data_IF_825184512919
#
_entry.id   IF_825184512919
#
_cell.length_a   1.000
_cell.length_b   1.000
_cell.length_c   1.000
_cell.angle_alpha   90.00
_cell.angle_beta   90.00
_cell.angle_gamma   90.00
#
_symmetry.space_group_name_H-M   'P 1'
#
loop_
_entity.id
_entity.type
_entity.pdbx_description
1 polymer ?
#
# COMPACT_ATOMS: atom_id res chain seq x y z
N UNK A 1 3.02 -13.86 -19.65
CA UNK A 1 1.48 -13.39 -19.32
C UNK A 1 1.83 -12.45 -19.15
N UNK A 2 0.98 -11.55 -19.31
CA UNK A 2 0.93 -10.30 -19.30
C UNK A 2 1.31 -9.90 -18.04
N UNK A 3 1.69 -9.19 -17.04
CA UNK A 3 2.35 -7.80 -16.25
C UNK A 3 0.71 -7.00 -16.43
N UNK A 4 0.09 -7.27 -15.90
CA UNK A 4 -1.35 -6.32 -15.23
C UNK A 4 -0.95 -5.26 -14.68
N UNK A 5 -0.23 -3.99 -15.20
CA UNK A 5 0.24 -3.16 -14.83
C UNK A 5 -0.86 -2.47 -13.77
N UNK A 6 0.19 -2.88 -12.41
CA UNK A 6 -1.16 -1.77 -11.24
C UNK A 6 -1.67 -0.47 -11.73
N UNK A 7 -3.17 -0.68 -12.13
CA UNK A 7 -3.58 1.11 -12.43
C UNK A 7 -3.56 1.58 -10.72
N UNK A 8 -2.92 2.63 -11.09
CA UNK A 8 -2.70 3.50 -9.59
C UNK A 8 -4.12 3.85 -8.81
N UNK A 9 -4.51 4.25 -8.02
CA UNK A 9 -5.55 4.52 -7.43
C UNK A 9 -5.75 5.89 -7.38
N UNK A 10 -4.65 6.56 -7.69
CA UNK A 10 -4.65 7.76 -8.15
C UNK A 10 -3.86 8.00 -9.23
N UNK A 11 -3.77 8.63 -10.05
CA UNK A 11 -2.07 9.19 -10.65
C UNK A 11 -1.19 10.06 -10.15
N UNK A 12 -0.07 9.34 -9.86
CA UNK A 12 0.90 10.74 -8.91
C UNK A 12 0.92 11.94 -9.50
N UNK A 13 0.72 12.42 -10.43
CA UNK A 13 0.57 13.98 -11.59
C UNK A 13 -0.49 14.22 -10.31
N UNK A 14 -1.58 13.82 -10.52
CA UNK A 14 -3.38 14.37 -10.04
C UNK A 14 -3.06 14.20 -8.48
N UNK A 15 -2.28 13.82 -7.65
CA UNK A 15 -2.49 13.71 -6.27
C UNK A 15 -1.58 14.80 -6.29
N UNK A 16 -0.25 15.13 -7.18
CA UNK A 16 0.18 16.46 -6.53
C UNK A 16 -0.19 17.46 -6.80
N UNK A 17 -0.75 17.47 -8.38
CA UNK A 17 -1.59 19.33 -8.28
C UNK A 17 -2.63 19.31 -7.62
N UNK A 18 -3.04 18.75 -6.56
CA UNK A 18 -4.56 18.58 -5.60
C UNK A 18 -3.89 18.77 -4.05
N UNK A 19 -2.10 18.79 -4.18
CA UNK A 19 -1.81 18.97 -2.94
C UNK A 19 -1.35 20.34 -3.10
N UNK A 20 -1.06 20.92 -1.10
CA UNK A 20 -1.19 22.99 -1.45
C UNK A 20 0.76 21.87 -1.57
N UNK A 21 1.54 23.16 -1.63
CA UNK A 21 3.10 23.18 -1.83
C UNK A 21 3.61 23.21 -0.51
N UNK A 22 2.94 23.24 0.75
CA UNK A 22 3.18 22.80 1.92
C UNK A 22 2.97 21.57 2.24
N UNK A 23 2.46 21.18 2.01
CA UNK A 23 1.69 19.54 1.81
C UNK A 23 3.07 18.60 1.05
N UNK A 24 3.30 19.07 -0.26
CA UNK A 24 4.48 18.53 -0.69
C UNK A 24 6.11 18.62 -0.28
N UNK A 25 5.90 19.45 0.33
CA UNK A 25 7.29 19.91 1.10
C UNK A 25 7.51 18.92 2.23
N UNK A 26 6.59 18.91 2.80
CA UNK A 26 6.41 17.93 4.43
C UNK A 26 6.37 16.59 3.89
N UNK A 27 5.82 16.05 2.32
CA UNK A 27 5.82 14.57 2.26
C UNK A 27 7.65 14.69 1.52
N UNK A 28 8.04 15.83 0.77
CA UNK A 28 9.22 15.14 0.34
C UNK A 28 10.38 15.42 1.58
N UNK A 29 10.26 15.76 2.88
CA UNK A 29 10.84 15.74 4.21
C UNK A 29 10.70 14.40 4.68
N UNK A 30 9.54 13.76 4.70
CA UNK A 30 9.46 12.30 4.94
C UNK A 30 10.34 11.84 4.42
N UNK A 31 9.66 11.33 2.97
CA UNK A 31 10.75 10.84 2.02
C UNK A 31 11.95 10.59 2.20
N UNK A 32 12.80 11.86 2.01
CA UNK A 32 14.52 12.05 2.50
C UNK A 32 14.32 11.10 3.87
N UNK A 33 13.69 11.26 5.13
CA UNK A 33 13.82 11.21 6.14
C UNK A 33 13.93 9.45 6.22
N UNK A 34 12.90 9.02 5.56
CA UNK A 34 12.87 7.55 5.38
C UNK A 34 14.33 6.91 4.65
N UNK A 35 14.01 7.39 3.37
CA UNK A 35 15.67 7.07 2.78
C UNK A 35 16.86 7.05 3.49
N UNK A 36 16.54 7.50 4.68
CA UNK A 36 18.11 7.86 5.35
C UNK A 36 19.30 8.80 5.25
N UNK A 37 20.25 8.81 5.62
CA UNK A 37 21.14 9.81 5.24
C UNK A 37 22.24 9.56 4.12
N UNK A 38 22.44 7.79 4.09
CA UNK A 38 23.20 7.45 3.22
C UNK A 38 23.17 7.90 1.70
N UNK A 39 23.90 8.93 1.71
CA UNK A 39 24.47 9.94 -0.05
C UNK A 39 24.74 9.25 -1.23
N UNK A 40 24.70 7.10 -0.72
CA UNK A 40 25.63 6.69 -2.23
C UNK A 40 23.73 5.88 -2.52
N UNK A 41 22.80 6.03 -2.27
CA UNK A 41 21.47 5.05 -2.70
C UNK A 41 20.75 6.60 -3.56
N UNK A 42 20.36 5.82 -4.78
CA UNK A 42 19.41 6.48 -5.54
C UNK A 42 18.59 7.77 -4.92
N UNK A 43 17.51 8.01 -6.08
CA UNK A 43 16.40 9.32 -5.73
C UNK A 43 15.60 8.54 -5.00
N UNK A 44 15.11 7.21 -5.02
CA UNK A 44 14.18 6.13 -4.37
C UNK A 44 14.08 5.61 -3.47
N UNK A 45 13.01 4.94 -2.64
CA UNK A 45 13.27 4.63 -1.22
C UNK A 45 12.85 3.19 -1.51
N UNK A 46 13.74 2.35 -0.83
CA UNK A 46 13.84 0.68 -0.92
C UNK A 46 12.62 0.29 -0.28
N UNK A 47 12.39 -0.92 -0.48
CA UNK A 47 11.72 -1.79 0.36
C UNK A 47 12.06 -1.40 1.59
N UNK A 48 13.09 -1.90 2.02
CA UNK A 48 12.91 -2.18 3.93
C UNK A 48 12.92 -1.36 4.18
N UNK A 49 13.13 0.38 3.58
CA UNK A 49 13.31 1.77 4.55
C UNK A 49 11.80 2.13 4.45
N UNK A 50 11.17 2.21 2.76
CA UNK A 50 9.51 2.11 3.42
C UNK A 50 8.93 1.22 4.59
N UNK A 51 9.13 0.16 4.36
CA UNK A 51 8.61 -1.31 5.35
C UNK A 51 8.85 -0.63 6.96
N UNK A 52 9.81 -0.03 7.18
CA UNK A 52 10.45 0.50 8.65
C UNK A 52 9.76 1.76 8.68
N UNK A 53 9.73 2.69 7.99
CA UNK A 53 9.13 4.16 8.02
C UNK A 53 7.64 3.59 7.95
N UNK A 54 7.20 3.16 7.33
CA UNK A 54 5.39 2.86 7.60
C UNK A 54 5.36 2.57 8.82
N UNK A 55 5.80 1.09 9.40
CA UNK A 55 6.21 0.56 10.56
C UNK A 55 5.57 2.08 11.77
N UNK A 56 6.55 3.02 11.91
CA UNK A 56 6.96 3.82 12.64
C UNK A 56 5.66 5.10 12.60
N UNK A 57 4.97 5.12 11.22
CA UNK A 57 3.89 6.08 10.92
C UNK A 57 2.86 5.25 11.21
N UNK A 58 2.43 4.16 11.15
CA UNK A 58 1.19 3.66 11.66
C UNK A 58 1.26 2.89 13.14
N UNK A 59 2.16 3.80 13.73
CA UNK A 59 1.58 3.15 15.21
C UNK A 59 2.61 1.86 15.22
N UNK A 60 3.70 1.57 14.83
CA UNK A 60 4.45 0.44 15.12
C UNK A 60 4.23 -1.14 14.81
N UNK A 61 4.10 -1.37 15.89
CA UNK A 61 3.92 -3.28 16.25
C UNK A 61 2.26 -3.37 15.59
N UNK A 62 1.42 -2.73 15.59
CA UNK A 62 0.17 -3.45 14.69
C UNK A 62 0.21 -3.48 13.47
N UNK A 63 0.91 -3.03 12.90
CA UNK A 63 1.01 -3.74 11.44
C UNK A 63 1.76 -5.30 11.31
N UNK A 64 1.36 -6.15 10.70
CA UNK A 64 1.78 -6.88 10.36
C UNK A 64 3.32 -7.11 9.05
N UNK A 65 4.11 -7.68 9.14
CA UNK A 65 5.32 -7.28 7.79
C UNK A 65 5.01 -7.27 6.93
N UNK A 66 3.85 -8.66 6.54
CA UNK A 66 3.23 -8.88 5.16
C UNK A 66 2.30 -8.18 5.12
N UNK A 67 1.47 -7.35 5.50
CA UNK A 67 0.33 -6.24 5.28
C UNK A 67 1.40 -4.88 4.97
N UNK A 68 2.63 -4.46 5.41
CA UNK A 68 3.66 -3.39 5.09
C UNK A 68 4.07 -3.57 3.40
N UNK A 69 4.91 -5.33 3.48
CA UNK A 69 5.04 -5.85 1.89
C UNK A 69 3.98 -5.28 1.08
N UNK A 70 2.65 -5.96 1.45
CA UNK A 70 1.38 -5.58 0.77
C UNK A 70 1.53 -4.37 0.23
N UNK A 71 1.40 -3.11 1.27
CA UNK A 71 1.22 -2.01 1.02
C UNK A 71 2.46 -1.65 0.00
N UNK A 72 3.38 -1.62 -0.37
CA UNK A 72 4.60 -1.50 -0.96
C UNK A 72 4.25 -2.07 -2.11
N UNK A 73 3.70 -3.03 -2.28
CA UNK A 73 3.73 -3.39 -3.51
C UNK A 73 2.37 -3.01 -4.43
N UNK A 74 1.66 -2.34 -3.69
CA UNK A 74 0.52 -1.91 -4.26
C UNK A 74 0.78 0.03 -4.53
N UNK A 75 1.68 0.19 -3.92
CA UNK A 75 2.41 1.69 -4.35
C UNK A 75 3.59 1.83 -5.26
N UNK A 76 4.42 0.56 -5.34
CA UNK A 76 5.21 0.42 -6.43
C UNK A 76 4.54 0.79 -7.93
N UNK A 77 4.30 1.32 -8.47
CA UNK A 77 3.26 1.98 -9.47
C UNK A 77 4.41 1.37 -11.23
N UNK A 78 5.87 2.01 -10.64
CA UNK A 78 6.58 1.16 -11.87
C UNK A 78 6.44 -0.82 -12.00
N UNK A 79 6.17 -0.79 -10.95
CA UNK A 79 6.02 -2.94 -10.75
C UNK A 79 7.95 -2.62 -10.62
N UNK A 80 8.91 -1.95 -10.34
CA UNK A 80 10.18 -2.44 -9.68
C UNK A 80 10.78 -3.42 -8.97
N UNK A 81 9.49 -3.89 -7.46
CA UNK A 81 9.71 -5.05 -6.66
C UNK A 81 10.64 -4.72 -5.80
N UNK A 82 11.44 -3.62 -5.99
CA UNK A 82 12.69 -3.10 -4.87
C UNK A 82 12.94 -1.77 -4.39
N UNK A 83 12.07 -0.59 -5.19
CA UNK A 83 12.18 0.83 -4.48
C UNK A 83 11.14 1.58 -4.86
N UNK A 84 10.17 2.82 -4.15
CA UNK A 84 9.20 3.44 -4.82
C UNK A 84 10.08 4.52 -5.60
N UNK A 85 9.82 5.19 -6.14
CA UNK A 85 9.85 6.88 -6.24
C UNK A 85 8.91 7.43 -5.40
N UNK A 86 9.59 8.99 -5.74
CA UNK A 86 8.79 10.49 -4.69
C UNK A 86 7.30 10.42 -5.16
N UNK A 87 7.23 10.01 -6.52
CA UNK A 87 5.76 9.77 -7.14
C UNK A 87 4.67 9.16 -6.28
N UNK A 88 5.34 7.54 -6.93
CA UNK A 88 4.95 7.10 -6.23
C UNK A 88 3.99 6.72 -4.47
N UNK A 89 5.38 7.75 -3.85
CA UNK A 89 4.95 7.97 -2.65
C UNK A 89 4.01 8.69 -1.96
N UNK A 90 4.04 10.00 -2.89
CA UNK A 90 2.80 10.93 -2.91
C UNK A 90 1.81 10.42 -3.28
N UNK A 91 1.32 9.91 -4.30
CA UNK A 91 0.22 9.29 -4.39
C UNK A 91 -0.48 8.17 -3.52
N UNK A 92 0.54 7.31 -3.08
CA UNK A 92 0.29 6.44 -1.41
C UNK A 92 -0.39 7.46 -0.54
N UNK A 93 0.78 8.56 -0.50
CA UNK A 93 0.10 9.15 1.02
C UNK A 93 -1.01 10.36 0.41
N UNK A 94 -1.40 10.51 -0.42
CA UNK A 94 -2.10 11.69 -0.79
C UNK A 94 -3.65 10.52 -0.31
N UNK A 95 -3.69 8.89 -0.73
CA UNK A 95 -4.83 8.33 -0.45
C UNK A 95 -5.25 8.07 1.08
N UNK A 96 -4.15 7.68 1.78
CA UNK A 96 -3.80 7.65 3.06
C UNK A 96 -4.40 8.65 4.04
N UNK A 97 -3.79 9.76 3.51
CA UNK A 97 -3.88 11.00 4.26
C UNK A 97 -5.51 12.16 4.18
N UNK A 98 -5.39 12.96 4.51
CA UNK A 98 -7.05 13.55 4.82
C UNK A 98 -7.44 14.03 3.40
N UNK A 99 -6.80 14.09 2.49
CA UNK A 99 -7.15 14.33 1.12
C UNK A 99 -7.46 13.33 0.15
N UNK A 100 -7.59 12.04 0.53
CA UNK A 100 -8.05 11.00 -0.06
C UNK A 100 -9.44 10.72 0.13
N UNK A 101 -10.17 10.88 -0.68
CA UNK A 101 -11.71 10.35 -0.61
C UNK A 101 -11.74 8.70 0.10
N UNK A 102 -12.96 8.56 0.50
CA UNK A 102 -13.27 6.77 0.86
C UNK A 102 -13.48 6.47 0.09
N UNK A 103 -14.00 6.18 -1.44
CA UNK A 103 -14.27 5.25 -2.41
C UNK A 103 -12.30 5.00 -2.82
N UNK A 104 -11.00 6.15 -2.80
CA UNK A 104 -10.13 5.46 -2.68
C UNK A 104 -8.95 5.03 -1.67
N UNK A 105 -9.68 4.90 -0.72
CA UNK A 105 -9.06 4.48 0.78
C UNK A 105 -9.80 2.92 0.68
N UNK A 106 -10.80 2.77 0.35
CA UNK A 106 -11.68 1.60 0.01
C UNK A 106 -10.91 1.03 -1.18
N UNK A 107 -10.49 1.83 -2.49
CA UNK A 107 -10.42 0.69 -3.27
C UNK A 107 -8.32 0.46 -2.85
N UNK A 108 -7.94 1.41 -2.16
CA UNK A 108 -6.29 1.01 -1.51
C UNK A 108 -6.35 0.02 -1.18
N UNK A 109 -7.35 -0.58 0.31
CA UNK A 109 -7.73 -1.53 0.92
C UNK A 109 -7.89 -2.91 0.51
N UNK A 110 -8.94 -2.67 -0.64
CA UNK A 110 -9.08 -4.28 -1.74
C UNK A 110 -7.38 -4.45 -2.65
N UNK A 111 -7.20 -3.76 -2.71
CA UNK A 111 -5.91 -4.25 -3.94
C UNK A 111 -4.67 -4.54 -2.48
N UNK A 112 -5.00 -4.50 -1.45
CA UNK A 112 -4.22 -4.82 -0.43
C UNK A 112 -4.53 -6.62 0.11
N UNK A 113 -5.77 -6.64 -0.23
CA UNK A 113 -6.77 -7.69 0.30
C UNK A 113 -6.83 -8.78 -1.03
N UNK A 114 -6.63 -7.98 -2.39
CA UNK A 114 -6.16 -8.84 -3.45
C UNK A 114 -4.86 -9.39 -3.73
N UNK A 115 -4.65 -10.73 -3.00
CA UNK A 115 -3.37 -11.31 -3.03
C UNK A 115 -3.31 -11.71 -4.54
N UNK A 116 -3.57 -12.18 -5.05
CA UNK A 116 -3.61 -12.81 -5.94
C UNK A 116 -3.88 -11.62 -7.56
N UNK A 117 -3.99 -10.80 -7.13
CA UNK A 117 -4.22 -9.42 -8.25
C UNK A 117 -5.16 -9.62 -9.57
N UNK A 118 -6.24 -10.69 -9.22
CA UNK A 118 -7.47 -10.99 -9.70
C UNK A 118 -8.98 -9.94 -9.87
N UNK A 119 -8.50 -8.63 -8.94
CA UNK A 119 -9.35 -7.31 -9.29
C UNK A 119 -10.29 -8.45 -8.34
N UNK A 120 -10.60 -9.22 -7.45
CA UNK A 120 -11.48 -9.43 -6.43
C UNK A 120 -10.51 -10.41 -5.41
N UNK A 121 -11.43 -9.90 -4.01
CA UNK A 121 -10.93 -10.61 -2.98
C UNK A 121 -10.95 -12.07 -2.62
N UNK A 122 -10.51 -13.08 -3.11
CA UNK A 122 -10.84 -14.55 -3.31
C UNK A 122 -11.33 -14.73 -1.33
N UNK A 123 -12.11 -16.22 -1.31
CA UNK A 123 -12.16 -16.53 -0.12
C UNK A 123 -10.48 -16.62 0.82
N UNK A 124 -9.68 -17.41 0.06
CA UNK A 124 -8.41 -17.91 0.17
C UNK A 124 -7.77 -16.54 0.74
N UNK A 125 -7.66 -14.77 -0.25
CA UNK A 125 -7.24 -14.19 0.73
C UNK A 125 -7.87 -13.23 1.56
N UNK A 126 -9.20 -13.64 1.83
CA UNK A 126 -9.51 -13.29 3.11
C UNK A 126 -9.52 -14.01 4.32
N UNK A 127 -8.87 -15.41 3.98
CA UNK A 127 -8.81 -16.51 4.80
C UNK A 127 -7.48 -15.76 5.76
N UNK A 128 -6.33 -15.44 4.84
CA UNK A 128 -5.02 -15.34 4.69
C UNK A 128 -4.96 -13.82 5.89
N UNK A 129 -6.14 -13.23 5.34
CA UNK A 129 -6.01 -12.02 5.98
C UNK A 129 -6.32 -11.76 7.87
N UNK A 130 -7.33 -12.53 7.60
CA UNK A 130 -7.82 -13.04 9.34
C UNK A 130 -6.67 -13.59 10.18
N UNK A 131 -6.32 -14.51 9.41
CA UNK A 131 -4.67 -15.15 9.72
C UNK A 131 -3.61 -13.95 10.53
N UNK A 132 -3.43 -13.49 9.32
CA UNK A 132 -2.24 -12.21 9.39
C UNK A 132 -3.08 -11.23 10.85
N UNK A 133 -4.09 -10.79 10.90
CA UNK A 133 -4.52 -9.83 11.55
C UNK A 133 -4.73 -10.29 12.80
N UNK A 134 -5.01 -11.40 13.58
CA UNK A 134 -5.37 -12.31 14.46
C UNK A 134 -4.25 -12.90 15.08
N UNK A 135 -3.47 -13.44 14.48
CA UNK A 135 -2.06 -14.24 14.57
C UNK A 135 -2.63 -15.69 15.08
N UNK A 136 -4.31 -16.20 14.70
CA UNK A 136 -4.12 -17.40 14.57
C UNK A 136 -3.90 -18.21 13.78
N UNK A 137 -3.03 -19.47 13.66
CA UNK A 137 -2.74 -19.79 12.67
C UNK A 137 -3.95 -21.02 11.98
N UNK A 138 -4.81 -20.99 12.41
CA UNK A 138 -5.93 -21.50 11.73
C UNK A 138 -7.02 -20.96 12.09
N UNK A 139 -8.03 -20.19 10.99
CA UNK A 139 -9.31 -20.27 11.24
C UNK A 139 -10.13 -21.13 10.91
N UNK A 140 -10.86 -22.51 11.32
CA UNK A 140 -11.77 -23.53 11.18
C UNK A 140 -12.26 -23.19 10.26
N UNK A 141 -12.56 -22.97 8.63
CA UNK A 141 -13.42 -22.47 7.89
C UNK A 141 -14.73 -23.49 7.35
N UNK A 142 -15.19 -24.52 8.34
CA UNK A 142 -15.88 -25.02 7.74
C UNK A 142 -17.36 -24.17 8.18
N UNK A 143 -17.99 -23.62 8.66
CA UNK A 143 -18.71 -22.69 8.64
C UNK A 143 -18.74 -21.65 8.12
N UNK A 144 -18.30 -21.14 7.29
CA UNK A 144 -18.60 -19.69 6.92
C UNK A 144 -18.81 -20.01 5.09
N UNK A 145 -20.26 -19.54 4.97
CA UNK A 145 -20.44 -19.39 3.49
C UNK A 145 -20.70 -17.83 3.59
N UNK A 146 -19.70 -17.19 2.65
CA UNK A 146 -19.37 -15.95 2.19
C UNK A 146 -20.05 -15.96 0.77
N UNK A 147 -20.96 -14.97 0.87
CA UNK A 147 -21.45 -14.98 -0.81
C UNK A 147 -20.45 -13.97 -1.35
N UNK A 148 -19.93 -14.08 -2.12
CA UNK A 148 -18.56 -13.32 -3.24
C UNK A 148 -20.40 -12.02 -3.65
N UNK A 149 -20.24 -11.24 -3.59
CA UNK A 149 -20.95 -9.80 -3.90
C UNK A 149 -19.81 -9.81 -5.10
N UNK A 150 -20.07 -9.12 -6.43
CA UNK A 150 -19.36 -8.69 -7.16
C UNK A 150 -19.92 -7.37 -6.99
N UNK A 151 -19.20 -6.48 -6.85
CA UNK A 151 -19.80 -5.06 -7.02
C UNK A 151 -19.02 -3.98 -8.63
N UNK A 152 -19.61 -4.09 -9.10
CA UNK A 152 -19.66 -3.09 -10.60
C UNK A 152 -19.41 -1.93 -10.72
#
# INVERSE_FOLDING_TARGET
MGNKAHTAVIEPTQAKGLLSSVSLETLAGHFQLARGTTARQGTELSKTSFCGHMASYLNGDSWPKLMLERLFQVADLSNSGTALSFDDYVALMFVMGPSGSTKQRMSLLFRIYDFEAGGYVSKKSLQKMLVINTGLDSVSTSSWKVGVTKYD
#
